data_IF_658672094569
#
_entry.id   IF_658672094569
#
_cell.length_a   1.000
_cell.length_b   1.000
_cell.length_c   1.000
_cell.angle_alpha   90.00
_cell.angle_beta   90.00
_cell.angle_gamma   90.00
#
_symmetry.space_group_name_H-M   'P 1'
#
loop_
_entity.id
_entity.type
_entity.pdbx_description
1 polymer ?
#
# COMPACT_ATOMS: atom_id res chain seq x y z
N UNK A 1 -38.78 14.95 16.29
CA UNK A 1 -38.41 13.88 14.56
C UNK A 1 -37.38 14.15 13.74
N UNK A 2 -36.13 14.80 14.14
CA UNK A 2 -35.31 16.05 13.60
C UNK A 2 -34.22 15.26 14.02
N UNK A 3 -33.91 14.11 14.76
CA UNK A 3 -32.33 13.72 15.40
C UNK A 3 -31.78 12.98 14.69
N UNK A 4 -32.62 12.07 14.08
CA UNK A 4 -32.46 10.89 12.92
C UNK A 4 -31.43 10.88 11.97
N UNK A 5 -31.59 11.66 10.63
CA UNK A 5 -31.11 11.89 9.33
C UNK A 5 -29.82 11.95 9.64
N UNK A 6 -29.13 12.59 10.84
CA UNK A 6 -27.73 12.93 11.22
C UNK A 6 -26.65 12.06 11.94
N UNK A 7 -27.45 10.45 11.87
CA UNK A 7 -26.37 9.35 12.58
C UNK A 7 -26.36 8.65 11.00
N UNK A 8 -27.61 8.58 9.98
CA UNK A 8 -27.48 7.74 8.97
C UNK A 8 -26.54 8.19 8.04
N UNK A 9 -26.15 9.36 7.80
CA UNK A 9 -25.51 10.52 7.43
C UNK A 9 -23.98 10.10 7.40
N UNK A 10 -23.79 9.78 8.65
CA UNK A 10 -22.10 9.59 9.65
C UNK A 10 -22.56 7.88 9.06
N UNK A 11 -22.56 7.18 9.08
CA UNK A 11 -22.44 5.92 8.97
C UNK A 11 -22.10 5.09 7.61
N UNK A 12 -23.01 6.16 6.62
CA UNK A 12 -22.68 6.13 4.94
C UNK A 12 -21.31 6.49 4.68
N UNK A 13 -20.93 7.67 5.46
CA UNK A 13 -20.14 8.15 5.25
C UNK A 13 -18.80 7.53 5.68
N UNK A 14 -19.14 6.85 6.84
CA UNK A 14 -18.09 5.96 7.43
C UNK A 14 -17.65 5.11 6.43
N UNK A 15 -18.62 4.07 5.93
CA UNK A 15 -18.58 3.00 4.79
C UNK A 15 -18.18 3.28 3.49
N UNK A 16 -18.50 4.64 3.07
CA UNK A 16 -17.77 5.35 2.30
C UNK A 16 -16.31 5.37 1.67
N UNK A 17 -15.84 6.05 3.22
CA UNK A 17 -14.38 6.02 3.66
C UNK A 17 -13.48 4.63 3.72
N UNK A 18 -14.54 3.56 4.39
CA UNK A 18 -13.54 2.06 4.66
C UNK A 18 -13.67 1.62 3.45
N UNK A 19 -14.24 1.56 2.53
CA UNK A 19 -14.55 1.11 1.51
C UNK A 19 -13.56 2.17 0.51
N UNK A 20 -13.15 3.56 0.37
CA UNK A 20 -12.05 3.60 -0.45
C UNK A 20 -11.07 3.65 0.31
N UNK A 21 -10.71 3.25 1.62
CA UNK A 21 -9.32 2.78 1.77
C UNK A 21 -9.26 1.03 1.79
N UNK A 22 -10.05 -0.16 1.21
CA UNK A 22 -10.57 -0.94 1.00
C UNK A 22 -9.59 -1.33 -0.44
N UNK A 23 -10.52 -0.06 -1.26
CA UNK A 23 -10.42 -0.30 -2.75
C UNK A 23 -8.38 0.38 -2.85
N UNK A 24 -8.35 1.18 -2.03
CA UNK A 24 -6.90 1.86 -2.28
C UNK A 24 -5.53 0.42 -1.62
N UNK A 25 -6.14 -0.14 -1.00
CA UNK A 25 -4.99 -1.08 0.01
C UNK A 25 -5.15 -2.54 -1.33
N UNK A 26 -6.53 -2.94 -2.08
CA UNK A 26 -6.40 -3.97 -2.73
C UNK A 26 -5.52 -3.72 -4.13
N UNK A 27 -5.26 -2.38 -4.38
CA UNK A 27 -5.16 -2.14 -5.80
C UNK A 27 -3.68 -2.00 -6.01
N UNK A 28 -2.86 -2.76 -6.95
CA UNK A 28 -1.46 -3.51 -7.28
C UNK A 28 -0.38 -1.99 -7.27
N UNK A 29 -1.16 -0.72 -7.84
CA UNK A 29 -0.28 0.38 -7.81
C UNK A 29 0.27 1.02 -6.75
N UNK A 30 -0.22 1.00 -5.58
CA UNK A 30 -0.03 1.97 -4.63
C UNK A 30 1.49 1.01 -4.05
N UNK A 31 1.65 0.14 -4.13
CA UNK A 31 2.90 -0.85 -3.65
C UNK A 31 4.23 -0.48 -5.08
N UNK A 32 3.89 -0.37 -6.24
CA UNK A 32 4.38 -0.03 -7.51
C UNK A 32 4.79 1.38 -7.53
N UNK A 33 4.19 1.95 -7.55
CA UNK A 33 4.60 3.87 -7.40
C UNK A 33 5.28 4.09 -6.09
N UNK A 34 5.66 3.11 -4.84
CA UNK A 34 6.71 3.57 -3.70
C UNK A 34 7.75 2.68 -4.30
N UNK A 35 7.62 1.49 -4.97
CA UNK A 35 9.08 1.14 -5.60
C UNK A 35 9.59 2.17 -6.20
N UNK A 36 8.97 2.81 -7.10
CA UNK A 36 9.71 3.83 -7.92
C UNK A 36 9.97 4.65 -6.97
N UNK A 37 9.41 5.34 -6.35
CA UNK A 37 10.05 6.68 -5.63
C UNK A 37 11.50 5.67 -4.81
N UNK A 38 10.90 5.09 -4.02
CA UNK A 38 12.60 4.33 -3.67
C UNK A 38 13.50 4.30 -4.04
N UNK A 39 13.07 3.74 -5.65
CA UNK A 39 14.04 3.04 -6.68
C UNK A 39 14.85 4.67 -6.93
N UNK A 40 13.94 5.98 -7.53
CA UNK A 40 14.62 7.30 -7.38
C UNK A 40 15.37 7.45 -6.43
N UNK A 41 15.38 7.52 -4.94
CA UNK A 41 15.42 7.96 -4.17
C UNK A 41 17.15 7.07 -3.60
N UNK A 42 17.10 5.57 -3.99
CA UNK A 42 18.08 5.29 -3.89
C UNK A 42 18.86 4.61 -4.45
N UNK A 43 18.75 5.05 -5.87
CA UNK A 43 19.68 4.35 -6.94
C UNK A 43 20.63 5.15 -7.52
N UNK A 44 20.95 6.23 -6.80
CA UNK A 44 22.05 7.15 -7.20
C UNK A 44 22.42 7.76 -6.04
N UNK A 45 23.04 7.67 -4.86
CA UNK A 45 24.20 6.61 -4.68
C UNK A 45 23.44 5.52 -4.42
N UNK A 46 23.79 3.87 -4.58
CA UNK A 46 23.26 2.98 -4.64
C UNK A 46 23.28 2.61 -3.30
N UNK A 47 22.22 2.55 -2.44
CA UNK A 47 22.35 1.87 -1.18
C UNK A 47 21.46 0.57 -0.67
N UNK A 48 22.48 -0.46 -0.46
CA UNK A 48 21.36 -1.55 -0.54
C UNK A 48 20.78 -2.20 0.22
N UNK A 49 20.28 -1.70 1.16
CA UNK A 49 19.34 -1.95 2.29
C UNK A 49 18.02 -1.39 1.97
N UNK A 50 18.17 0.10 1.40
CA UNK A 50 16.75 0.43 1.27
C UNK A 50 16.26 0.51 0.33
N UNK A 51 17.31 0.20 -0.78
CA UNK A 51 16.72 -0.36 -2.30
C UNK A 51 16.83 -1.83 -2.63
N UNK A 52 16.30 -2.48 -1.55
CA UNK A 52 16.18 -3.65 -1.76
C UNK A 52 14.59 -3.97 -1.83
N UNK A 53 14.20 -2.73 -0.78
CA UNK A 53 12.62 -2.36 -0.67
C UNK A 53 11.99 -2.45 -2.32
N UNK A 54 12.13 -2.42 -3.27
CA UNK A 54 11.87 -2.02 -4.38
C UNK A 54 11.80 -3.17 -5.26
N UNK A 55 12.20 -3.80 -5.17
CA UNK A 55 11.79 -5.17 -5.96
C UNK A 55 10.94 -6.33 -5.05
N UNK A 56 11.08 -6.21 -3.55
CA UNK A 56 10.00 -6.67 -2.70
C UNK A 56 8.94 -6.13 -2.80
N UNK A 57 8.83 -4.85 -2.87
CA UNK A 57 7.25 -4.33 -3.37
C UNK A 57 6.94 -4.26 -4.39
N UNK A 58 7.54 -4.56 -5.84
CA UNK A 58 7.53 -4.86 -6.66
C UNK A 58 6.39 -6.09 -7.02
N UNK A 59 7.10 -6.93 -6.29
CA UNK A 59 6.44 -8.88 -5.80
C UNK A 59 5.35 -8.50 -5.66
N UNK A 60 4.93 -7.90 -4.34
CA UNK A 60 3.32 -7.56 -3.99
C UNK A 60 2.82 -7.05 -4.60
N UNK A 61 3.23 -5.68 -5.90
CA UNK A 61 2.14 -5.92 -6.52
C UNK A 61 1.96 -6.74 -7.78
N UNK A 62 3.43 -7.52 -8.46
CA UNK A 62 2.79 -8.45 -8.84
C UNK A 62 1.75 -9.93 -8.43
N UNK A 63 1.67 -10.02 -7.30
CA UNK A 63 1.39 -10.96 -6.53
C UNK A 63 -0.18 -10.71 -6.33
N UNK A 64 -0.55 -9.50 -6.33
CA UNK A 64 -1.87 -8.71 -6.43
C UNK A 64 -2.84 -9.06 -7.62
N UNK A 65 -1.81 -8.52 -8.81
CA UNK A 65 -2.28 -9.12 -10.30
C UNK A 65 -1.88 -10.37 -10.67
N UNK A 66 -1.52 -11.37 -9.82
CA UNK A 66 -1.57 -13.29 -9.74
C UNK A 66 -3.34 -13.43 -9.45
N UNK A 67 -4.25 -12.70 -8.67
CA UNK A 67 -5.28 -12.56 -8.07
C UNK A 67 -5.16 -12.86 -6.50
N UNK A 68 -3.94 -12.70 -5.60
CA UNK A 68 -4.09 -12.69 -4.31
C UNK A 68 -3.96 -11.29 -4.08
N UNK A 69 -5.06 -10.56 -3.62
CA UNK A 69 -5.12 -9.17 -3.87
C UNK A 69 -5.25 -9.14 -1.75
N UNK A 70 -5.54 -10.16 -1.20
CA UNK A 70 -5.44 -10.01 0.51
C UNK A 70 -4.20 -10.09 1.08
N UNK A 71 -3.61 -11.15 0.30
CA UNK A 71 -1.80 -11.85 0.52
C UNK A 71 -0.83 -10.33 0.73
N UNK A 72 -0.96 -10.06 -0.91
CA UNK A 72 -0.60 -8.97 -1.48
C UNK A 72 -0.62 -7.33 -0.44
N UNK A 73 -1.52 -7.39 -0.10
CA UNK A 73 -1.86 -6.12 0.65
C UNK A 73 -1.04 -6.60 2.47
N UNK A 74 -1.08 -7.80 2.70
CA UNK A 74 0.01 -8.04 3.98
C UNK A 74 0.98 -7.76 3.23
N UNK A 75 2.30 -8.14 2.33
CA UNK A 75 3.29 -8.02 1.97
C UNK A 75 3.34 -6.45 1.71
N UNK A 76 2.58 -5.66 1.20
CA UNK A 76 2.21 -4.02 1.10
C UNK A 76 2.53 -3.29 1.99
N UNK A 77 1.94 -4.18 3.33
CA UNK A 77 2.09 -3.85 4.67
C UNK A 77 3.03 -3.63 5.56
N UNK A 78 3.47 -4.67 4.96
CA UNK A 78 4.72 -5.17 6.17
C UNK A 78 6.20 -4.26 5.57
N UNK A 79 6.20 -4.24 4.41
CA UNK A 79 7.50 -3.59 3.79
C UNK A 79 7.46 -2.19 3.21
N UNK A 80 5.92 -1.76 3.25
CA UNK A 80 5.82 -0.13 3.12
C UNK A 80 5.94 0.47 4.55
N UNK A 81 5.48 -0.03 5.58
CA UNK A 81 4.96 -0.01 6.87
C UNK A 81 6.72 0.15 7.57
N UNK A 82 7.83 -0.88 7.12
CA UNK A 82 9.08 -1.02 7.44
C UNK A 82 10.34 -0.29 7.16
N UNK A 83 9.90 0.25 5.90
CA UNK A 83 10.27 1.25 5.39
C UNK A 83 10.10 2.67 5.59
N UNK A 84 9.24 2.82 6.24
CA UNK A 84 8.74 4.32 6.51
C UNK A 84 9.35 4.33 7.85
N UNK A 85 9.49 3.07 8.66
CA UNK A 85 9.75 3.13 10.01
C UNK A 85 10.94 2.81 10.01
N UNK A 86 11.90 2.85 9.50
CA UNK A 86 13.75 3.15 8.99
C UNK A 86 13.97 4.66 8.55
N UNK A 87 13.08 4.98 7.53
CA UNK A 87 12.74 6.18 7.03
C UNK A 87 13.01 7.34 7.61
N UNK A 88 11.92 7.05 9.12
CA UNK A 88 12.03 7.94 10.22
C UNK A 88 12.76 8.29 11.10
N UNK A 89 13.54 6.74 11.52
CA UNK A 89 14.47 7.25 12.37
C UNK A 89 15.64 7.44 11.69
N UNK A 90 16.06 7.97 10.58
CA UNK A 90 17.17 8.59 10.31
C UNK A 90 17.29 9.97 10.46
N UNK A 91 17.66 10.39 11.61
CA UNK A 91 17.99 11.88 11.67
C UNK A 91 18.21 12.66 10.14
N UNK A 92 17.64 13.93 10.06
CA UNK A 92 18.23 15.03 9.30
C UNK A 92 18.11 16.24 9.68
N UNK A 93 19.38 17.59 9.48
CA UNK A 93 19.12 18.15 9.60
C UNK A 93 18.36 19.02 8.74
N UNK A 94 17.06 20.08 9.38
CA UNK A 94 15.63 20.83 8.24
C UNK A 94 15.62 21.10 7.43
N UNK A 95 17.02 21.58 6.91
CA UNK A 95 17.23 22.44 6.09
C UNK A 95 17.42 21.52 4.18
N UNK A 96 17.78 19.89 5.19
CA UNK A 96 17.58 18.56 3.73
C UNK A 96 15.93 18.45 3.74
N UNK A 97 15.29 19.02 4.42
CA UNK A 97 13.77 18.63 4.43
C UNK A 97 13.13 19.38 3.38
N UNK A 98 13.58 20.47 3.05
CA UNK A 98 13.55 21.26 2.30
C UNK A 98 14.04 21.44 0.85
N UNK A 99 14.05 20.40 0.04
CA UNK A 99 14.87 19.78 -0.79
C UNK A 99 14.27 19.19 -1.80
N UNK A 100 13.94 19.02 -3.26
CA UNK A 100 13.70 18.14 -4.09
C UNK A 100 13.49 16.74 -3.62
N UNK A 101 14.48 16.54 -3.33
CA UNK A 101 15.06 15.16 -3.00
C UNK A 101 14.58 14.88 -1.25
N UNK A 102 14.41 15.75 -0.13
CA UNK A 102 13.72 16.16 0.75
C UNK A 102 12.29 15.13 0.73
N UNK A 103 11.43 16.44 -0.27
CA UNK A 103 10.34 16.65 -0.92
C UNK A 103 9.89 14.81 -1.58
N UNK A 104 10.51 14.16 -2.31
CA UNK A 104 10.23 12.60 -2.31
C UNK A 104 10.53 11.78 -1.67
N UNK A 105 11.49 12.09 -0.83
CA UNK A 105 11.81 11.09 0.42
C UNK A 105 10.43 10.72 1.43
N UNK A 106 9.85 12.43 1.78
CA UNK A 106 8.68 12.72 2.92
C UNK A 106 7.41 12.13 1.92
N UNK A 107 7.42 12.42 0.68
CA UNK A 107 6.29 11.46 -0.07
C UNK A 107 6.42 10.12 -0.25
N UNK A 108 7.55 9.51 -0.35
CA UNK A 108 7.89 7.99 0.00
C UNK A 108 7.48 7.76 1.35
N UNK A 109 7.64 8.32 2.66
CA UNK A 109 6.88 7.81 4.04
C UNK A 109 5.89 7.71 4.10
N UNK A 110 5.56 9.43 3.81
CA UNK A 110 3.95 9.10 3.83
C UNK A 110 3.45 8.20 3.10
N UNK A 111 3.32 7.87 1.75
CA UNK A 111 3.22 7.06 0.82
C UNK A 111 3.36 5.48 1.61
N UNK A 112 4.26 5.18 2.26
CA UNK A 112 4.78 4.07 3.08
C UNK A 112 3.55 3.68 4.26
N UNK A 113 3.70 4.70 4.93
CA UNK A 113 2.31 4.87 5.80
C UNK A 113 0.56 4.76 5.54
N UNK A 114 0.72 5.16 4.22
CA UNK A 114 -0.85 5.34 3.87
C UNK A 114 -0.76 3.42 3.64
N UNK A 115 0.28 3.41 2.83
CA UNK A 115 -0.25 1.51 2.39
C UNK A 115 0.14 0.96 3.11
N UNK A 116 0.81 0.84 4.35
CA UNK A 116 0.20 0.14 5.43
C UNK A 116 -0.66 0.05 6.64
N UNK A 117 -1.04 1.06 6.76
CA UNK A 117 -2.62 1.47 7.07
C UNK A 117 -3.53 0.70 6.23
N UNK A 118 -3.95 0.98 4.87
CA UNK A 118 -4.87 0.21 3.78
C UNK A 118 -4.19 -1.28 3.53
N UNK A 119 -3.24 -1.45 3.68
CA UNK A 119 -2.69 -2.58 3.46
C UNK A 119 -3.26 -3.45 4.93
N UNK A 120 -2.97 -2.96 6.25
CA UNK A 120 -3.11 -3.53 7.42
C UNK A 120 -4.56 -3.52 7.25
N UNK A 121 -5.43 -2.73 6.84
CA UNK A 121 -7.23 -2.98 7.03
C UNK A 121 -7.60 -3.71 6.03
N UNK A 122 -7.10 -4.15 4.82
CA UNK A 122 -7.41 -5.26 3.90
C UNK A 122 -6.81 -6.31 4.64
N UNK A 123 -5.57 -6.54 5.16
CA UNK A 123 -5.15 -7.92 5.47
C UNK A 123 -6.21 -8.63 6.68
N UNK A 124 -6.55 -7.95 7.55
CA UNK A 124 -7.48 -7.99 8.56
C UNK A 124 -8.73 -8.13 8.01
N UNK A 125 -9.48 -7.58 7.23
CA UNK A 125 -10.92 -7.57 6.97
C UNK A 125 -11.43 -8.47 5.58
N UNK A 126 -10.04 -8.74 4.60
CA UNK A 126 -10.01 -9.84 3.22
C UNK A 126 -10.36 -10.84 3.61
N UNK A 127 -10.95 -11.45 2.50
CA UNK A 127 -11.91 -12.87 2.01
C UNK A 127 -10.89 -13.62 1.46
N UNK A 128 -9.97 -14.61 1.90
CA UNK A 128 -8.99 -15.28 0.77
C UNK A 128 -10.16 -15.97 0.26
N UNK A 129 -11.37 -16.78 0.68
CA UNK A 129 -12.11 -17.80 -0.37
C UNK A 129 -12.17 -16.87 -1.47
N UNK A 130 -12.96 -15.49 -0.75
CA UNK A 130 -13.80 -15.06 -2.30
C UNK A 130 -12.21 -14.64 -3.55
N UNK A 131 -11.04 -14.28 -3.01
CA UNK A 131 -10.05 -13.95 -3.82
C UNK A 131 -10.15 -15.08 -4.84
N UNK A 132 -10.02 -16.67 -4.10
CA UNK A 132 -9.60 -17.32 -4.62
C UNK A 132 -10.95 -18.26 -5.36
N UNK A 133 -11.74 -17.83 -5.26
CA UNK A 133 -13.47 -17.60 -6.91
C UNK A 133 -12.78 -16.68 -7.53
N UNK A 134 -12.40 -15.73 -7.58
CA UNK A 134 -12.67 -14.55 -8.76
C UNK A 134 -11.27 -14.82 -9.50
N UNK A 135 -10.10 -15.76 -8.42
CA UNK A 135 -8.73 -16.03 -9.32
C UNK A 135 -9.21 -17.37 -10.42
N UNK A 136 -10.04 -18.23 -9.77
CA UNK A 136 -10.49 -19.20 -11.02
C UNK A 136 -11.63 -18.88 -11.99
N UNK A 137 -12.28 -18.00 -11.62
CA UNK A 137 -13.13 -17.12 -12.66
C UNK A 137 -12.41 -16.37 -13.88
N UNK A 138 -11.72 -15.61 -13.26
CA UNK A 138 -10.31 -15.02 -14.41
C UNK A 138 -9.91 -15.86 -15.28
N UNK A 139 -9.59 -16.90 -14.69
CA UNK A 139 -8.97 -18.16 -15.55
C UNK A 139 -7.86 -17.45 -16.09
N UNK A 140 -6.96 -16.73 -15.69
CA UNK A 140 -6.01 -15.89 -16.23
C UNK A 140 -4.73 -17.04 -17.03
N UNK A 141 -4.92 -18.12 -16.31
CA UNK A 141 -3.57 -19.01 -16.32
C UNK A 141 -4.39 -20.79 -16.74
N UNK A 142 -5.23 -20.99 -16.91
CA UNK A 142 -5.67 -21.59 -18.44
C UNK A 142 -5.73 -22.88 -17.30
N UNK A 143 -5.76 -23.18 -16.09
CA UNK A 143 -5.60 -24.01 -14.73
C UNK A 143 -7.05 -25.11 -14.73
N UNK A 144 -8.07 -24.63 -14.69
CA UNK A 144 -9.07 -25.63 -14.32
C UNK A 144 -10.60 -25.16 -15.00
N UNK A 145 -11.18 -26.08 -16.22
CA UNK A 145 -12.07 -26.16 -16.73
C UNK A 145 -13.39 -27.22 -15.74
#
# INVERSE_FOLDING_TARGET
MAADNGLSDTEDVKSSIFSKIHDYGTNPLPPAIHAILIGALHGRPLKILPASFAPALLFSSYVNLAGFPTDSAGFTCALSGLYALLALRRRQPLRSKFTARGLVRGTAIGMGFANSAAGAWVYANGDRKKDEVERKERNRWGGES
#
